data_IF_949524524958
#
_entry.id   IF_949524524958
#
_cell.length_a   1.000
_cell.length_b   1.000
_cell.length_c   1.000
_cell.angle_alpha   90.00
_cell.angle_beta   90.00
_cell.angle_gamma   90.00
#
_symmetry.space_group_name_H-M   'P 1'
#
loop_
_entity.id
_entity.type
_entity.pdbx_description
1 polymer ?
#
# COMPACT_ATOMS: atom_id res chain seq x y z
N UNK A 1 -35.86 13.73 1.48
CA UNK A 1 -35.13 13.22 3.29
C UNK A 1 -34.02 12.52 2.65
N UNK A 2 -32.84 13.00 1.78
CA UNK A 2 -31.26 11.95 1.30
C UNK A 2 -30.46 11.99 2.53
N UNK A 3 -30.89 10.37 3.19
CA UNK A 3 -29.91 10.02 3.74
C UNK A 3 -28.20 9.44 3.17
N UNK A 4 -27.41 10.31 4.61
CA UNK A 4 -26.39 10.17 3.40
C UNK A 4 -25.73 9.19 4.67
N UNK A 5 -25.54 7.91 3.72
CA UNK A 5 -25.08 6.57 4.04
C UNK A 5 -23.91 6.91 4.68
N UNK A 6 -23.59 6.84 6.00
CA UNK A 6 -22.86 7.15 6.84
C UNK A 6 -21.17 5.60 6.73
N UNK A 7 -20.34 6.24 5.76
CA UNK A 7 -19.70 5.09 5.34
C UNK A 7 -18.57 4.57 7.04
N UNK A 8 -19.60 3.19 7.36
CA UNK A 8 -18.98 2.72 8.24
C UNK A 8 -17.02 2.73 8.53
N UNK A 9 -16.65 2.95 8.85
CA UNK A 9 -14.49 3.13 9.06
C UNK A 9 -14.40 1.28 8.20
N UNK A 10 -13.34 1.56 7.48
CA UNK A 10 -12.82 0.22 6.61
C UNK A 10 -12.58 -0.55 7.67
N UNK A 11 -12.98 -1.75 7.78
CA UNK A 11 -12.65 -3.08 8.53
C UNK A 11 -12.06 -4.12 8.11
N UNK A 12 -10.99 -4.58 7.77
CA UNK A 12 -10.43 -6.39 7.05
C UNK A 12 -11.77 -7.19 7.12
N UNK A 13 -12.23 -7.65 8.30
CA UNK A 13 -13.62 -8.71 8.06
C UNK A 13 -14.55 -7.98 7.15
N UNK A 14 -14.97 -6.69 6.58
CA UNK A 14 -15.83 -6.46 5.52
C UNK A 14 -15.60 -7.06 4.14
N UNK A 15 -14.07 -7.57 3.70
CA UNK A 15 -14.16 -8.39 2.61
C UNK A 15 -14.63 -9.17 1.93
N UNK A 16 -15.13 -10.26 3.12
CA UNK A 16 -16.10 -11.16 2.90
C UNK A 16 -17.55 -11.00 2.93
N UNK A 17 -18.04 -9.69 2.76
CA UNK A 17 -19.11 -9.62 2.51
C UNK A 17 -19.03 -9.07 0.95
N UNK A 18 -20.25 -9.46 0.29
CA UNK A 18 -20.36 -9.91 -1.14
C UNK A 18 -20.60 -8.39 -1.48
N UNK A 19 -21.63 -7.56 -1.08
CA UNK A 19 -22.49 -6.46 -1.26
C UNK A 19 -20.98 -5.00 -1.15
N UNK A 20 -20.34 -5.66 0.23
CA UNK A 20 -18.96 -4.85 0.20
C UNK A 20 -17.91 -4.31 -1.14
N UNK A 21 -17.78 -5.70 -1.83
CA UNK A 21 -16.99 -6.17 -2.42
C UNK A 21 -17.48 -5.90 -4.08
N UNK A 22 -18.79 -5.96 -4.05
CA UNK A 22 -19.31 -5.63 -5.23
C UNK A 22 -19.68 -3.91 -5.72
N UNK A 23 -19.59 -3.44 -4.33
CA UNK A 23 -19.28 -1.99 -3.94
C UNK A 23 -18.03 -1.43 -5.06
N UNK A 24 -17.19 -2.27 -4.27
CA UNK A 24 -15.51 -1.64 -4.20
C UNK A 24 -15.29 -1.81 -5.24
N UNK A 25 -15.94 -3.47 -6.50
CA UNK A 25 -15.48 -3.63 -7.52
C UNK A 25 -16.64 -2.35 -8.52
N UNK A 26 -17.28 -2.13 -8.38
CA UNK A 26 -17.83 -0.86 -9.15
C UNK A 26 -16.76 0.65 -8.97
N UNK A 27 -16.72 0.71 -7.84
CA UNK A 27 -15.74 1.63 -7.72
C UNK A 27 -13.89 1.69 -8.53
N UNK A 28 -14.13 0.73 -8.33
CA UNK A 28 -12.75 0.46 -9.06
C UNK A 28 -12.95 0.40 -10.66
N UNK A 29 -14.02 -0.38 -11.01
CA UNK A 29 -14.21 0.10 -12.54
C UNK A 29 -14.39 1.54 -12.91
N UNK A 30 -15.17 2.33 -12.48
CA UNK A 30 -15.33 3.67 -12.55
C UNK A 30 -13.67 4.53 -12.50
N UNK A 31 -12.93 4.12 -11.56
CA UNK A 31 -11.85 4.81 -11.65
C UNK A 31 -10.56 4.13 -12.51
N UNK A 32 -10.69 2.88 -13.02
CA UNK A 32 -10.05 2.12 -14.32
C UNK A 32 -10.34 3.61 -15.39
N UNK A 33 -11.61 3.13 -15.94
CA UNK A 33 -12.28 3.89 -16.77
C UNK A 33 -12.14 5.13 -17.30
N UNK A 34 -11.85 6.25 -15.70
CA UNK A 34 -11.45 7.31 -15.79
C UNK A 34 -10.01 8.03 -16.15
N UNK A 35 -8.97 6.83 -15.62
CA UNK A 35 -7.24 6.82 -16.35
C UNK A 35 -7.01 6.19 -17.72
N UNK A 36 -7.86 5.50 -17.78
CA UNK A 36 -7.94 5.50 -18.96
C UNK A 36 -8.48 6.09 -20.39
N UNK A 37 -9.23 7.09 -19.81
CA UNK A 37 -9.59 8.33 -20.56
C UNK A 37 -9.02 9.64 -20.61
N UNK A 38 -8.14 9.62 -19.39
CA UNK A 38 -7.35 10.36 -19.01
C UNK A 38 -5.44 10.31 -19.83
N UNK A 39 -5.81 9.08 -19.67
CA UNK A 39 -4.29 8.46 -20.67
C UNK A 39 -4.27 8.93 -21.88
N UNK A 40 -6.16 8.68 -22.43
CA UNK A 40 -5.97 8.72 -23.80
C UNK A 40 -5.77 10.49 -24.14
N UNK A 41 -6.33 10.83 -23.38
CA UNK A 41 -6.12 12.49 -22.98
C UNK A 41 -4.56 13.36 -23.26
N UNK A 42 -3.67 12.78 -22.21
CA UNK A 42 -2.69 12.79 -21.95
C UNK A 42 -1.49 12.51 -23.95
N UNK A 43 -2.42 11.50 -24.31
CA UNK A 43 -1.65 10.75 -25.76
C UNK A 43 -2.08 11.91 -26.95
N UNK A 44 -3.38 12.38 -26.87
CA UNK A 44 -3.83 13.08 -27.58
C UNK A 44 -2.89 14.86 -27.61
N UNK A 45 -2.83 15.28 -26.27
CA UNK A 45 -1.96 16.33 -25.33
C UNK A 45 -0.64 16.20 -26.19
N UNK A 46 0.36 14.84 -26.36
CA UNK A 46 1.85 15.24 -26.63
C UNK A 46 1.44 14.60 -28.14
N UNK A 47 0.55 14.45 -28.88
CA UNK A 47 0.54 14.74 -30.26
C UNK A 47 -0.18 16.00 -30.72
N UNK A 48 -0.52 17.17 -29.63
CA UNK A 48 -0.54 19.07 -29.70
C UNK A 48 0.40 19.30 -30.38
N UNK A 49 0.41 20.33 -30.98
CA UNK A 49 1.41 21.56 -31.28
C UNK A 49 1.85 22.29 -30.17
N UNK A 50 3.28 21.93 -29.98
CA UNK A 50 4.03 22.32 -28.71
C UNK A 50 3.78 21.84 -27.68
N UNK A 51 3.93 20.31 -27.15
CA UNK A 51 3.58 20.15 -26.14
C UNK A 51 4.69 19.78 -24.95
N UNK A 52 4.23 20.23 -23.94
CA UNK A 52 5.23 20.10 -22.54
C UNK A 52 5.40 18.27 -21.97
N UNK A 53 6.05 18.06 -23.28
CA UNK A 53 6.57 16.60 -23.27
C UNK A 53 7.16 16.30 -21.76
N UNK A 54 8.05 17.07 -21.10
CA UNK A 54 8.80 16.49 -19.58
C UNK A 54 7.21 16.42 -18.69
N UNK A 55 6.34 17.45 -18.66
CA UNK A 55 5.68 16.94 -17.85
C UNK A 55 4.09 16.28 -18.49
N UNK A 56 3.94 16.08 -19.54
CA UNK A 56 3.01 15.09 -20.41
C UNK A 56 3.44 13.65 -20.00
N UNK A 57 4.96 13.45 -19.69
CA UNK A 57 5.54 11.89 -19.26
C UNK A 57 5.48 11.60 -18.13
N UNK A 58 5.49 12.70 -17.32
CA UNK A 58 5.41 12.32 -15.64
C UNK A 58 4.25 12.05 -15.61
N UNK A 59 2.98 12.34 -15.90
CA UNK A 59 1.87 12.70 -15.75
C UNK A 59 1.29 10.98 -16.74
N UNK A 60 2.10 10.76 -17.72
CA UNK A 60 1.71 9.90 -18.54
C UNK A 60 1.85 8.78 -17.71
N UNK A 61 2.92 8.52 -16.70
CA UNK A 61 3.88 7.86 -16.17
C UNK A 61 3.15 7.48 -14.82
N UNK A 62 2.61 8.28 -14.25
CA UNK A 62 1.97 8.19 -13.13
C UNK A 62 0.45 7.59 -13.46
N UNK A 63 -0.49 8.01 -14.32
CA UNK A 63 -1.27 7.36 -14.53
C UNK A 63 -1.36 6.28 -15.03
N UNK A 64 -0.49 5.51 -15.92
CA UNK A 64 -0.15 3.90 -16.31
C UNK A 64 0.09 2.96 -14.81
N UNK A 65 0.69 3.72 -13.69
CA UNK A 65 1.42 3.07 -12.82
C UNK A 65 0.23 2.80 -12.12
N UNK A 66 -0.93 3.84 -11.23
CA UNK A 66 -2.54 4.04 -10.78
C UNK A 66 -3.23 2.63 -11.79
N UNK A 67 -3.24 2.55 -13.00
CA UNK A 67 -3.88 1.84 -13.93
C UNK A 67 -3.71 0.88 -13.40
N UNK A 68 -2.17 0.39 -13.17
CA UNK A 68 -1.75 -0.64 -13.72
C UNK A 68 -1.96 -1.54 -11.89
N UNK A 69 -1.93 -1.03 -10.86
CA UNK A 69 -2.20 -1.34 -9.53
C UNK A 69 -3.57 -1.30 -9.03
N UNK A 70 -4.91 -0.44 -9.90
CA UNK A 70 -6.46 -0.67 -10.27
C UNK A 70 -6.54 -2.50 -11.09
N UNK A 71 -5.74 -2.67 -11.97
CA UNK A 71 -6.20 -3.55 -12.58
C UNK A 71 -5.42 -4.89 -11.67
N UNK A 72 -4.76 -5.13 -11.16
CA UNK A 72 -4.26 -6.06 -10.14
C UNK A 72 -5.24 -5.93 -9.14
N UNK A 73 -5.55 -5.08 -8.93
CA UNK A 73 -6.91 -4.88 -7.36
C UNK A 73 -8.30 -5.33 -7.81
N UNK A 74 -8.44 -5.12 -9.55
CA UNK A 74 -9.02 -5.67 -10.03
C UNK A 74 -9.46 -6.95 -9.59
N UNK A 75 -8.25 -7.95 -10.10
CA UNK A 75 -7.99 -9.03 -10.70
C UNK A 75 -8.49 -9.79 -9.40
N UNK A 76 -7.21 -9.42 -7.85
CA UNK A 76 -7.80 -9.86 -7.08
C UNK A 76 -9.27 -10.06 -6.16
N UNK A 77 -10.32 -8.64 -6.38
CA UNK A 77 -11.28 -9.26 -5.91
C UNK A 77 -12.67 -9.98 -7.00
N UNK A 78 -11.89 -10.03 -8.49
CA UNK A 78 -13.08 -10.99 -8.80
C UNK A 78 -12.40 -12.12 -8.95
N UNK A 79 -10.75 -12.61 -8.45
CA UNK A 79 -10.84 -14.08 -8.38
C UNK A 79 -11.16 -15.34 -7.36
N UNK A 80 -11.94 -14.69 -6.39
CA UNK A 80 -12.56 -15.04 -5.56
C UNK A 80 -11.56 -16.48 -4.73
N UNK A 81 -10.31 -16.81 -5.39
CA UNK A 81 -9.65 -17.73 -4.61
C UNK A 81 -8.96 -16.74 -3.43
N UNK A 82 -8.96 -17.48 -2.29
CA UNK A 82 -7.71 -17.41 -1.48
C UNK A 82 -6.79 -16.78 -1.96
N UNK A 83 -6.19 -15.82 -1.30
CA UNK A 83 -4.82 -14.79 -1.85
C UNK A 83 -3.87 -15.80 -1.55
N UNK A 84 -2.97 -16.39 -2.75
CA UNK A 84 -1.95 -17.44 -2.78
C UNK A 84 -1.26 -16.83 -1.79
N UNK A 85 -1.01 -17.62 -0.86
CA UNK A 85 -0.03 -17.06 0.60
C UNK A 85 0.74 -16.46 0.40
N UNK A 86 1.55 -17.05 -0.68
CA UNK A 86 2.90 -15.92 -1.19
C UNK A 86 2.65 -14.29 -1.29
N UNK A 87 1.43 -13.83 -1.87
CA UNK A 87 1.15 -12.90 -1.95
C UNK A 87 0.79 -12.37 -0.93
N UNK A 88 -0.09 -12.72 -0.38
CA UNK A 88 -0.65 -12.75 1.29
C UNK A 88 0.45 -11.71 2.19
N UNK A 89 0.92 -12.90 2.24
CA UNK A 89 2.57 -12.86 2.84
C UNK A 89 3.39 -11.55 2.78
N UNK A 90 3.40 -10.89 1.32
CA UNK A 90 4.09 -10.02 0.38
C UNK A 90 3.13 -8.65 0.89
N UNK A 91 1.98 -8.71 0.34
CA UNK A 91 0.48 -7.61 0.80
C UNK A 91 0.88 -7.44 2.44
N UNK A 92 0.83 -8.69 3.32
CA UNK A 92 0.77 -8.58 5.14
C UNK A 92 2.45 -7.67 5.64
N UNK A 93 3.46 -8.04 4.76
CA UNK A 93 4.57 -7.40 5.02
C UNK A 93 4.39 -5.62 4.35
N UNK A 94 3.55 -5.40 4.12
CA UNK A 94 3.34 -3.92 2.98
C UNK A 94 2.69 -3.26 4.11
N UNK A 95 1.66 -3.98 4.71
CA UNK A 95 0.57 -3.18 5.61
C UNK A 95 0.39 -3.84 6.58
N UNK A 96 1.38 -4.42 7.76
CA UNK A 96 1.89 -4.21 8.91
C UNK A 96 1.15 -4.93 9.50
N UNK A 97 0.07 -5.19 9.33
CA UNK A 97 -1.45 -6.36 9.94
C UNK A 97 -1.33 -8.08 9.39
N UNK A 98 -0.83 -8.93 10.68
CA UNK A 98 -0.72 -9.69 11.14
C UNK A 98 0.11 -10.82 11.75
N UNK A 99 -0.26 -10.14 12.89
CA UNK A 99 -0.21 -11.64 14.05
C UNK A 99 0.59 -13.38 14.10
N UNK A 100 1.61 -13.72 14.42
CA UNK A 100 1.83 -14.40 15.30
C UNK A 100 2.04 -16.34 14.41
N UNK A 101 2.62 -16.57 14.24
CA UNK A 101 3.59 -17.83 14.02
C UNK A 101 4.16 -18.37 12.22
N UNK A 102 5.33 -17.31 12.01
CA UNK A 102 6.09 -17.72 11.23
C UNK A 102 7.62 -18.30 12.03
N UNK A 103 7.92 -19.33 12.15
CA UNK A 103 8.90 -19.88 11.83
C UNK A 103 10.21 -18.60 12.19
N UNK A 104 10.63 -18.40 13.61
CA UNK A 104 11.92 -17.14 13.88
C UNK A 104 13.28 -17.49 13.10
N UNK A 105 13.66 -18.84 12.48
CA UNK A 105 14.98 -19.04 12.09
C UNK A 105 15.09 -18.22 10.81
N UNK A 106 14.45 -17.43 10.09
CA UNK A 106 15.23 -17.26 8.81
C UNK A 106 14.08 -15.63 8.60
N UNK A 107 14.55 -14.88 9.54
CA UNK A 107 14.74 -13.38 8.89
C UNK A 107 15.07 -12.47 8.16
N UNK A 108 14.84 -12.93 6.63
CA UNK A 108 15.34 -11.88 5.64
C UNK A 108 14.55 -11.12 5.44
N UNK A 109 15.19 -9.99 5.76
CA UNK A 109 14.41 -8.00 5.62
C UNK A 109 13.82 -8.49 4.27
N UNK A 110 12.39 -7.83 4.09
CA UNK A 110 11.86 -7.60 3.02
C UNK A 110 12.53 -7.13 1.74
N UNK A 111 12.46 -7.10 0.56
CA UNK A 111 12.91 -6.28 -0.68
C UNK A 111 12.66 -5.02 -0.39
N UNK A 112 13.20 -3.88 -0.18
CA UNK A 112 12.94 -2.50 0.05
C UNK A 112 13.03 -1.87 1.72
N UNK A 113 13.38 -2.47 2.94
CA UNK A 113 13.77 -2.29 4.08
C UNK A 113 15.31 -1.95 3.81
N UNK A 114 16.30 -1.47 3.20
CA UNK A 114 17.17 -0.86 3.04
C UNK A 114 16.82 0.46 3.24
N UNK A 115 16.59 0.74 4.77
CA UNK A 115 16.94 2.37 5.04
C UNK A 115 18.47 3.02 4.39
N UNK A 116 18.61 4.21 3.49
CA UNK A 116 19.29 4.43 3.05
C UNK A 116 19.98 5.30 4.22
N UNK A 117 21.46 5.05 4.42
CA UNK A 117 21.88 5.61 6.23
C UNK A 117 22.94 6.63 5.64
N UNK A 118 22.69 7.22 6.70
CA UNK A 118 23.61 8.29 6.07
C UNK A 118 25.17 8.56 6.54
N UNK A 119 25.55 7.47 7.02
CA UNK A 119 26.57 6.84 7.59
C UNK A 119 27.35 5.16 7.56
N UNK A 120 28.28 5.05 7.52
CA UNK A 120 29.10 3.70 7.52
C UNK A 120 28.95 3.01 8.89
N UNK A 121 28.85 4.14 9.79
CA UNK A 121 28.70 3.41 11.57
C UNK A 121 27.24 3.67 11.50
N UNK A 122 26.65 3.96 10.98
CA UNK A 122 25.31 4.27 11.41
C UNK A 122 24.54 2.71 10.60
N UNK A 123 25.04 2.25 9.79
CA UNK A 123 25.08 0.93 9.27
C UNK A 123 25.55 -0.56 10.22
N UNK A 124 26.88 0.00 10.38
CA UNK A 124 27.11 -1.30 11.45
C UNK A 124 26.17 -0.76 12.69
N UNK A 125 26.17 -0.10 13.56
CA UNK A 125 25.66 0.35 14.58
C UNK A 125 23.64 -0.68 14.50
N UNK A 126 23.00 -0.20 13.47
CA UNK A 126 21.78 -1.04 12.90
C UNK A 126 22.08 -2.13 12.72
N UNK A 127 23.06 -2.93 12.28
CA UNK A 127 23.27 -3.95 11.87
C UNK A 127 23.38 -4.69 13.14
N UNK A 128 24.29 -4.39 14.61
CA UNK A 128 23.91 -4.98 15.61
C UNK A 128 22.64 -5.06 16.51
N UNK A 129 21.92 -4.06 15.96
CA UNK A 129 20.70 -4.00 16.94
C UNK A 129 19.47 -4.71 16.61
N UNK A 130 19.57 -5.93 15.23
CA UNK A 130 18.64 -6.66 14.42
C UNK A 130 17.30 -5.81 14.58
N UNK A 131 16.29 -7.06 14.22
CA UNK A 131 14.63 -6.68 13.92
C UNK A 131 14.25 -6.28 14.98
N UNK A 132 13.79 -5.17 15.33
CA UNK A 132 12.42 -4.94 16.56
C UNK A 132 11.32 -5.89 16.80
N UNK A 133 11.61 -6.35 17.87
CA UNK A 133 10.51 -7.42 18.30
C UNK A 133 9.20 -6.86 18.86
N UNK A 134 8.22 -7.88 18.37
CA UNK A 134 6.75 -7.40 19.17
C UNK A 134 6.98 -7.51 20.91
N UNK A 135 7.69 -8.40 21.48
CA UNK A 135 7.63 -8.01 22.82
C UNK A 135 8.34 -7.44 23.40
N UNK A 136 9.01 -6.13 22.78
CA UNK A 136 10.31 -4.93 22.63
C UNK A 136 9.01 -3.78 23.01
N UNK A 137 8.53 -3.79 21.52
CA UNK A 137 7.62 -2.60 21.49
C UNK A 137 6.49 -2.87 22.78
N UNK A 138 5.72 -3.48 23.05
CA UNK A 138 4.68 -4.50 23.94
C UNK A 138 5.71 -3.89 25.15
N UNK A 139 6.17 -4.07 25.42
CA UNK A 139 7.40 -4.12 26.75
C UNK A 139 7.83 -2.49 27.02
N UNK A 140 7.30 -1.12 26.23
CA UNK A 140 7.93 -0.17 25.69
C UNK A 140 6.95 1.06 26.51
N UNK A 141 7.30 1.38 27.92
CA UNK A 141 6.63 2.35 28.85
C UNK A 141 6.28 3.37 27.53
N UNK A 142 5.60 3.20 26.62
CA UNK A 142 5.24 4.91 25.71
C UNK A 142 4.57 5.99 26.77
N UNK A 143 3.90 5.85 27.76
CA UNK A 143 3.46 6.83 28.44
C UNK A 143 4.46 7.72 29.14
N UNK A 144 5.37 6.72 29.87
CA UNK A 144 6.68 7.37 30.39
C UNK A 144 7.45 8.02 29.22
N UNK A 145 7.81 8.03 28.31
CA UNK A 145 8.73 8.20 27.28
C UNK A 145 7.95 9.47 26.69
N UNK A 146 6.75 9.74 26.45
CA UNK A 146 5.92 10.94 25.59
C UNK A 146 6.11 11.94 26.81
N UNK A 147 5.82 11.49 28.20
CA UNK A 147 6.14 12.46 29.56
C UNK A 147 7.51 13.19 29.52
N UNK A 148 8.21 12.40 29.31
CA UNK A 148 9.92 12.92 28.81
C UNK A 148 10.18 13.85 27.58
N UNK A 149 9.49 13.38 26.38
CA UNK A 149 9.58 14.36 25.22
C UNK A 149 8.51 15.33 25.27
N UNK A 150 7.66 15.28 25.72
CA UNK A 150 6.62 16.42 25.67
C UNK A 150 6.80 17.75 27.13
N UNK A 151 8.14 17.72 27.80
CA UNK A 151 8.29 18.62 29.02
C UNK A 151 8.26 20.04 28.89
#
# INVERSE_FOLDING_TARGET
MSESRREEPFREPSLDSDEYRERLLRKLNCLVAVLEAAGAKVKRALAGPDPDVERLMRIRTNLLSTLEVCLRARAALESHEAFPKELRENLGSILGESSVEADLDRFTMPKGSQIEMMSLEEEERFGYMGPIRSGEIEACDIEGLIRRLQG
#
